data_IF_453383734932
#
_entry.id   IF_453383734932
#
_cell.length_a   1.000
_cell.length_b   1.000
_cell.length_c   1.000
_cell.angle_alpha   90.00
_cell.angle_beta   90.00
_cell.angle_gamma   90.00
#
_symmetry.space_group_name_H-M   'P 1'
#
loop_
_entity.id
_entity.type
_entity.pdbx_description
1 polymer ?
#
# COMPACT_ATOMS: atom_id res chain seq x y z
N UNK A 1 14.30 -6.82 37.24
CA UNK A 1 14.69 -5.83 37.12
C UNK A 1 15.50 -5.00 36.46
N UNK A 2 15.18 -5.65 35.15
CA UNK A 2 16.23 -5.51 33.70
C UNK A 2 15.25 -5.37 32.11
N UNK A 3 14.27 -6.03 32.61
CA UNK A 3 13.13 -5.88 31.03
C UNK A 3 12.56 -4.90 30.42
N UNK A 4 12.56 -4.03 31.32
CA UNK A 4 11.65 -2.55 31.11
C UNK A 4 12.41 -1.35 30.01
N UNK A 5 13.63 -1.39 29.88
CA UNK A 5 14.79 -0.56 29.09
C UNK A 5 14.46 -0.75 27.77
N UNK A 6 14.89 -2.37 27.73
CA UNK A 6 15.02 -2.63 26.30
C UNK A 6 14.32 -2.98 24.99
N UNK A 7 12.89 -2.23 25.50
CA UNK A 7 11.49 -2.29 24.64
C UNK A 7 11.23 -1.28 24.13
N UNK A 8 11.53 0.02 24.22
CA UNK A 8 11.55 1.10 23.76
C UNK A 8 12.25 1.29 22.30
N UNK A 9 13.29 0.70 22.10
CA UNK A 9 14.29 0.81 20.72
C UNK A 9 13.48 -0.23 19.78
N UNK A 10 13.47 -1.62 20.22
CA UNK A 10 13.16 -2.20 19.19
C UNK A 10 11.45 -1.59 18.31
N UNK A 11 10.58 -1.40 18.94
CA UNK A 11 9.31 -0.63 18.65
C UNK A 11 9.79 0.48 17.66
N UNK A 12 10.76 1.12 18.37
CA UNK A 12 11.02 2.49 17.15
C UNK A 12 11.88 2.12 16.04
N UNK A 13 12.52 1.02 15.92
CA UNK A 13 13.07 0.76 14.51
C UNK A 13 12.04 -0.21 13.88
N UNK A 14 11.12 -0.99 14.27
CA UNK A 14 9.95 -1.26 13.56
C UNK A 14 8.84 -0.67 12.45
N UNK A 15 8.78 0.39 13.50
CA UNK A 15 7.81 1.80 13.17
C UNK A 15 8.46 2.34 12.01
N UNK A 16 10.13 2.71 12.01
CA UNK A 16 10.57 3.29 10.86
C UNK A 16 10.61 2.41 9.60
N UNK A 17 10.64 1.15 9.72
CA UNK A 17 10.96 0.01 8.62
C UNK A 17 9.27 -0.07 8.40
N UNK A 18 7.83 0.08 8.76
CA UNK A 18 7.30 -0.11 8.35
C UNK A 18 6.93 1.29 7.67
N UNK A 19 7.54 2.58 8.36
CA UNK A 19 7.15 3.72 7.88
C UNK A 19 7.27 3.71 6.34
N UNK A 20 9.13 3.64 6.80
CA UNK A 20 9.78 3.36 5.13
C UNK A 20 8.88 2.08 3.88
N UNK A 21 8.40 1.07 4.49
CA UNK A 21 7.44 0.54 3.51
C UNK A 21 6.59 1.28 2.92
N UNK A 22 5.75 2.29 3.67
CA UNK A 22 4.35 2.78 3.95
C UNK A 22 5.33 3.73 2.44
N UNK A 23 6.08 4.75 2.83
CA UNK A 23 6.67 5.48 2.12
C UNK A 23 7.04 5.03 0.84
N UNK A 24 7.54 3.78 0.40
CA UNK A 24 7.99 3.41 -0.73
C UNK A 24 7.16 2.99 -1.46
N UNK A 25 5.91 2.42 -1.04
CA UNK A 25 4.65 1.80 -1.66
C UNK A 25 3.59 2.97 -2.23
N UNK A 26 3.80 4.30 -1.45
CA UNK A 26 3.45 5.67 -1.74
C UNK A 26 3.90 6.08 -3.15
N UNK A 27 5.29 5.90 -2.72
CA UNK A 27 6.16 6.76 -4.59
C UNK A 27 6.26 5.55 -5.23
N UNK A 28 5.65 4.26 -5.47
CA UNK A 28 5.26 3.52 -6.16
C UNK A 28 4.02 3.69 -6.61
N UNK A 29 3.10 3.68 -5.75
CA UNK A 29 1.70 4.31 -6.09
C UNK A 29 1.62 5.61 -6.84
N UNK A 30 2.29 6.41 -6.65
CA UNK A 30 1.87 7.65 -7.41
C UNK A 30 3.48 7.60 -8.76
N UNK A 31 3.68 6.70 -8.97
CA UNK A 31 4.67 5.96 -10.21
C UNK A 31 3.73 5.36 -10.92
N UNK A 32 2.62 4.96 -10.79
CA UNK A 32 1.93 4.11 -11.33
C UNK A 32 0.99 4.78 -11.28
N UNK A 33 0.53 6.21 -10.97
CA UNK A 33 -0.91 7.00 -11.03
C UNK A 33 -0.27 7.66 -12.51
N UNK A 34 0.91 7.95 -12.65
CA UNK A 34 1.18 8.98 -13.74
C UNK A 34 2.51 8.32 -14.47
N UNK A 35 2.28 7.59 -15.34
CA UNK A 35 3.71 7.23 -15.94
C UNK A 35 3.92 7.86 -17.46
N UNK A 36 3.46 8.91 -17.28
CA UNK A 36 2.96 9.49 -18.53
C UNK A 36 4.32 10.38 -18.60
N UNK A 37 4.79 10.93 -17.34
CA UNK A 37 5.83 12.05 -17.00
C UNK A 37 7.63 11.21 -18.14
N UNK A 38 6.98 9.75 -18.41
CA UNK A 38 8.14 9.25 -19.39
C UNK A 38 8.25 9.51 -20.51
N UNK A 39 7.14 10.29 -21.61
CA UNK A 39 7.16 10.54 -22.93
C UNK A 39 7.60 9.43 -23.81
N UNK A 40 7.27 8.19 -23.56
CA UNK A 40 7.48 7.07 -24.11
C UNK A 40 6.50 6.71 -25.23
N UNK A 41 7.00 6.82 -26.16
CA UNK A 41 5.65 6.68 -27.65
C UNK A 41 4.33 5.97 -26.75
N UNK A 42 3.22 6.52 -27.51
CA UNK A 42 1.61 5.97 -27.28
C UNK A 42 1.14 4.81 -27.67
N UNK A 43 2.21 3.67 -26.73
CA UNK A 43 1.88 2.18 -27.40
C UNK A 43 0.86 1.48 -26.22
N UNK A 44 -0.36 0.90 -26.65
CA UNK A 44 -1.73 0.57 -25.51
C UNK A 44 -0.33 -0.28 -24.46
N UNK A 45 0.01 -0.52 -24.73
CA UNK A 45 0.91 -1.21 -23.60
C UNK A 45 1.63 -0.42 -21.95
N UNK A 46 1.49 0.42 -22.03
CA UNK A 46 1.39 1.56 -21.38
C UNK A 46 0.71 1.49 -20.13
N UNK A 47 -0.51 1.29 -20.55
CA UNK A 47 -1.85 1.16 -19.08
C UNK A 47 -1.90 0.02 -18.71
N UNK A 48 -1.61 -0.83 -19.14
CA UNK A 48 -1.50 -1.94 -18.51
C UNK A 48 -0.54 -1.91 -17.72
N UNK A 49 0.78 -1.67 -17.25
CA UNK A 49 1.90 -1.04 -16.76
C UNK A 49 1.48 -0.08 -15.78
N UNK A 50 0.79 1.28 -16.38
CA UNK A 50 0.37 1.70 -15.45
C UNK A 50 -0.87 1.00 -13.81
N UNK A 51 -1.40 0.60 -14.21
CA UNK A 51 -2.81 -0.10 -13.26
C UNK A 51 -1.73 -1.52 -12.59
N UNK A 52 -0.84 -2.46 -13.13
CA UNK A 52 -0.01 -3.17 -12.47
C UNK A 52 0.35 -2.63 -11.42
N UNK A 53 1.44 -1.40 -11.65
CA UNK A 53 1.97 -0.97 -10.75
C UNK A 53 1.55 0.40 -9.93
N UNK A 54 0.30 0.52 -10.00
CA UNK A 54 -0.26 1.15 -9.05
C UNK A 54 -1.32 0.35 -8.19
N UNK A 55 -1.72 -0.72 -8.31
CA UNK A 55 -1.66 -1.85 -7.52
C UNK A 55 -1.24 -2.77 -6.89
N UNK A 56 0.40 -2.58 -7.54
CA UNK A 56 1.48 -3.14 -6.45
C UNK A 56 1.45 -2.03 -5.28
N UNK A 57 2.05 -1.01 -5.37
CA UNK A 57 2.22 0.11 -4.76
C UNK A 57 1.48 -0.10 -3.35
N UNK A 58 0.06 0.16 -4.15
CA UNK A 58 -1.23 0.20 -3.15
C UNK A 58 -1.01 -1.11 -2.28
N UNK A 59 -0.31 -2.03 -2.38
CA UNK A 59 -0.76 -3.53 -1.87
C UNK A 59 0.56 -3.19 -0.27
N UNK A 60 1.82 -2.52 -1.12
CA UNK A 60 3.01 -2.44 -0.76
C UNK A 60 2.36 -1.45 0.68
N UNK A 61 1.98 -0.29 0.12
CA UNK A 61 1.50 0.89 1.54
C UNK A 61 0.45 0.31 2.03
N UNK A 62 -0.39 -0.70 1.76
CA UNK A 62 -1.57 -1.48 3.04
C UNK A 62 -0.68 -2.48 3.63
N UNK A 63 0.60 -3.32 3.44
CA UNK A 63 1.45 -3.64 4.32
C UNK A 63 2.17 -3.27 4.92
N UNK A 64 2.84 -2.20 5.05
CA UNK A 64 3.41 -1.68 5.42
C UNK A 64 2.91 -0.42 6.68
N UNK A 65 1.40 -0.09 6.10
CA UNK A 65 0.29 0.27 7.10
C UNK A 65 0.51 -0.71 8.20
N UNK A 66 0.05 -1.81 7.88
CA UNK A 66 -0.35 -2.84 8.95
C UNK A 66 0.90 -3.18 10.08
N UNK A 67 2.10 -2.75 9.38
CA UNK A 67 3.30 -3.49 10.20
C UNK A 67 3.49 -2.06 11.16
N UNK A 68 2.89 -0.71 10.72
CA UNK A 68 3.33 0.38 11.30
C UNK A 68 2.68 0.37 12.64
N UNK A 69 1.21 0.20 12.52
CA UNK A 69 0.01 0.17 13.37
C UNK A 69 0.44 -1.13 14.08
N UNK A 70 0.39 -2.16 13.65
CA UNK A 70 1.25 -3.73 14.88
C UNK A 70 2.29 -2.89 15.65
N UNK A 71 3.60 -2.24 14.98
CA UNK A 71 4.01 -1.63 15.71
C UNK A 71 4.13 -0.51 16.93
N UNK A 72 3.21 -0.34 16.63
CA UNK A 72 2.82 0.63 17.81
C UNK A 72 1.70 0.50 18.96
N UNK A 73 1.00 -0.81 18.22
CA UNK A 73 0.25 -0.76 19.47
C UNK A 73 0.68 -2.20 19.78
N UNK A 74 2.03 -2.82 20.12
CA UNK A 74 2.77 -3.61 20.82
C UNK A 74 2.49 -3.93 22.42
N UNK A 75 1.34 -4.39 22.37
CA UNK A 75 0.88 -4.81 24.04
C UNK A 75 -0.29 -3.86 24.69
N UNK A 76 -0.84 -2.85 23.47
CA UNK A 76 -2.37 -2.47 23.93
C UNK A 76 -3.60 -2.82 23.67
N UNK A 77 -4.62 -2.40 23.87
CA UNK A 77 -5.67 -2.25 23.51
C UNK A 77 -5.26 -1.62 21.89
N UNK A 78 -6.32 -2.32 21.20
CA UNK A 78 -6.36 -1.96 19.79
C UNK A 78 -7.90 -0.77 19.61
N UNK A 79 -7.29 0.39 19.73
CA UNK A 79 -8.65 1.37 19.09
C UNK A 79 -9.38 0.56 18.25
N UNK A 80 -10.61 1.16 18.36
CA UNK A 80 -11.87 1.04 17.25
C UNK A 80 -11.44 1.24 16.21
N UNK A 81 -10.99 2.73 15.84
CA UNK A 81 -10.63 3.13 14.67
C UNK A 81 -9.33 2.51 13.92
N UNK A 82 -8.57 1.65 14.72
CA UNK A 82 -7.27 0.78 14.24
C UNK A 82 -8.09 -0.19 13.51
N UNK A 83 -8.83 -1.12 14.31
CA UNK A 83 -9.47 -2.46 13.99
C UNK A 83 -10.79 -1.67 12.75
N UNK A 84 -11.11 -0.67 12.66
CA UNK A 84 -12.10 -0.24 11.62
C UNK A 84 -11.39 0.20 9.99
N UNK A 85 -10.17 0.74 10.46
CA UNK A 85 -9.45 1.24 9.35
C UNK A 85 -8.56 -0.29 8.84
N UNK A 86 -8.14 -1.20 9.48
CA UNK A 86 -7.56 -2.58 8.96
C UNK A 86 -8.55 -3.31 8.14
N UNK A 87 -9.90 -2.77 7.95
CA UNK A 87 -11.27 -3.80 7.44
C UNK A 87 -11.51 -2.90 6.42
N UNK A 88 -11.34 -1.70 6.61
CA UNK A 88 -11.28 -0.88 5.11
C UNK A 88 -10.52 -0.72 4.12
N UNK A 89 -9.03 -1.30 4.94
CA UNK A 89 -8.00 -1.07 4.03
C UNK A 89 -7.80 -2.74 3.42
N UNK A 90 -8.31 -3.47 3.94
CA UNK A 90 -8.44 -4.59 3.49
C UNK A 90 -10.07 -5.36 2.22
N UNK A 91 -10.91 -4.30 3.28
CA UNK A 91 -11.97 -4.44 1.91
C UNK A 91 -11.43 -3.29 0.27
N UNK A 92 -11.44 -1.99 0.57
CA UNK A 92 -10.79 -1.25 -0.02
C UNK A 92 -9.53 -1.88 -0.58
N UNK A 93 -9.05 -2.77 -0.88
CA UNK A 93 -7.90 -3.12 -1.47
C UNK A 93 -8.37 -4.51 -2.37
N UNK A 94 -9.34 -5.14 -2.09
CA UNK A 94 -9.65 -6.20 -2.90
C UNK A 94 -10.80 -5.20 -3.83
N UNK A 95 -11.55 -4.42 -3.74
CA UNK A 95 -12.07 -3.40 -4.62
C UNK A 95 -11.16 -2.79 -5.28
N UNK A 96 -9.73 -1.93 -5.48
CA UNK A 96 -8.68 -1.61 -5.77
C UNK A 96 -8.47 -2.90 -6.99
N UNK A 97 -8.20 -3.72 -6.49
CA UNK A 97 -7.65 -5.26 -7.13
C UNK A 97 -9.50 -5.59 -8.40
N UNK A 98 -10.64 -6.01 -8.10
CA UNK A 98 -11.49 -5.87 -8.75
C UNK A 98 -11.49 -4.67 -9.90
N UNK A 99 -11.76 -3.21 -9.52
CA UNK A 99 -11.72 -2.13 -10.96
C UNK A 99 -10.42 -2.58 -11.15
N UNK A 100 -9.11 -2.57 -10.97
CA UNK A 100 -7.67 -2.84 -11.69
C UNK A 100 -7.88 -4.04 -13.08
N UNK A 101 -8.11 -4.72 -12.22
CA UNK A 101 -8.58 -5.96 -13.52
C UNK A 101 -9.77 -5.64 -14.88
N UNK A 102 -10.68 -5.00 -14.02
CA UNK A 102 -11.71 -4.44 -14.80
C UNK A 102 -10.89 -3.51 -15.83
N UNK A 103 -10.12 -2.55 -15.76
CA UNK A 103 -9.40 -1.36 -16.45
C UNK A 103 -8.55 -2.24 -17.38
N UNK A 104 -7.71 -3.37 -16.70
CA UNK A 104 -6.73 -4.71 -17.85
C UNK A 104 -7.92 -5.53 -18.76
N UNK A 105 -9.34 -5.68 -18.20
CA UNK A 105 -10.10 -6.30 -19.34
C UNK A 105 -10.76 -5.37 -20.08
N UNK A 106 -10.35 -4.33 -20.23
CA UNK A 106 -11.08 -2.94 -21.25
C UNK A 106 -12.21 -3.74 -22.16
N UNK A 107 -13.02 -3.50 -21.39
CA UNK A 107 -14.68 -3.52 -22.21
C UNK A 107 -15.18 -2.06 -22.96
N UNK A 108 -14.71 -2.03 -23.75
CA UNK A 108 -14.52 -0.67 -24.41
C UNK A 108 -13.17 -1.17 -26.10
N UNK A 109 -13.24 -2.09 -26.09
CA UNK A 109 -12.14 -1.88 -27.70
C UNK A 109 -13.08 -2.89 -28.56
N UNK A 110 -14.13 -3.18 -28.90
CA UNK A 110 -15.21 -2.93 -30.24
C UNK A 110 -14.51 -2.11 -31.68
N UNK A 111 -13.74 -2.68 -32.58
CA UNK A 111 -14.02 -1.82 -33.30
C UNK A 111 -15.39 -1.06 -34.30
#
# INVERSE_FOLDING_TARGET
MSDTIQRTGLGRFRIRVGLAFTMVGLLLYILGADPAMFNLDQSPVTGVIQILLFLIGLAVMCIGGYICLAALWNGYEKTITADIGLRLVSTGYVIAVACGMADIFGFGSQR
#
